data_IF_730540024574
#
_entry.id   IF_730540024574
#
_cell.length_a   1.000
_cell.length_b   1.000
_cell.length_c   1.000
_cell.angle_alpha   90.00
_cell.angle_beta   90.00
_cell.angle_gamma   90.00
#
_symmetry.space_group_name_H-M   'P 1'
#
loop_
_entity.id
_entity.type
_entity.pdbx_description
1 polymer ?
#
# COMPACT_ATOMS: atom_id res chain seq x y z
N UNK A 1 -31.61 -14.68 -3.08
CA UNK A 1 -30.38 -15.51 -3.29
C UNK A 1 -29.38 -14.74 -3.88
N UNK A 2 -28.12 -14.63 -2.82
CA UNK A 2 -27.02 -14.01 -4.03
C UNK A 2 -26.90 -15.12 -4.66
N UNK A 3 -26.59 -14.74 -5.82
CA UNK A 3 -26.12 -16.11 -6.74
C UNK A 3 -24.82 -16.62 -6.49
N UNK A 4 -24.37 -17.49 -6.87
CA UNK A 4 -23.12 -18.45 -6.34
C UNK A 4 -21.96 -17.70 -7.32
N UNK A 5 -22.23 -17.24 -8.20
CA UNK A 5 -21.04 -16.40 -9.06
C UNK A 5 -20.80 -15.06 -8.19
N UNK A 6 -21.80 -14.29 -7.51
CA UNK A 6 -21.22 -13.12 -7.34
C UNK A 6 -20.22 -13.74 -5.50
N UNK A 7 -20.90 -14.62 -5.11
CA UNK A 7 -20.54 -15.19 -3.71
C UNK A 7 -18.71 -15.08 -3.99
N UNK A 8 -18.90 -16.30 -4.69
CA UNK A 8 -17.56 -16.00 -5.48
C UNK A 8 -16.62 -14.99 -5.46
N UNK A 9 -16.99 -14.35 -6.43
CA UNK A 9 -16.19 -13.26 -6.33
C UNK A 9 -15.84 -11.72 -5.84
N UNK A 10 -17.10 -11.77 -4.17
CA UNK A 10 -16.79 -11.12 -3.17
C UNK A 10 -15.61 -11.62 -2.17
N UNK A 11 -15.38 -13.38 -2.06
CA UNK A 11 -14.90 -13.75 -1.48
C UNK A 11 -13.40 -13.69 -1.81
N UNK A 12 -13.05 -13.81 -3.11
CA UNK A 12 -11.92 -13.58 -4.11
C UNK A 12 -11.33 -12.06 -4.26
N UNK A 13 -12.36 -10.94 -4.11
CA UNK A 13 -11.82 -9.28 -3.93
C UNK A 13 -11.66 -9.33 -2.28
N UNK A 14 -11.95 -9.99 -1.57
CA UNK A 14 -11.31 -9.56 -0.12
C UNK A 14 -10.03 -10.52 0.33
N UNK A 15 -9.87 -11.92 -0.51
CA UNK A 15 -8.40 -12.33 -0.15
C UNK A 15 -7.37 -11.41 -0.80
N UNK A 16 -7.76 -10.35 -1.91
CA UNK A 16 -6.59 -9.59 -2.83
C UNK A 16 -6.65 -8.65 -1.85
N UNK A 17 -7.81 -8.13 -0.82
CA UNK A 17 -7.37 -7.30 -0.03
C UNK A 17 -6.48 -7.35 0.88
N UNK A 18 -6.61 -8.35 1.46
CA UNK A 18 -5.55 -9.31 2.86
C UNK A 18 -4.19 -8.83 2.74
N UNK A 19 -3.41 -8.74 1.22
CA UNK A 19 -2.59 -8.20 1.09
C UNK A 19 -1.79 -6.97 0.84
N UNK A 20 -3.19 -5.97 0.75
CA UNK A 20 -3.27 -4.60 0.29
C UNK A 20 -2.84 -3.64 1.78
N UNK A 21 -1.39 -3.12 1.96
CA UNK A 21 -0.89 -2.52 2.88
C UNK A 21 -1.73 -1.42 2.97
N UNK A 22 -2.50 -0.78 3.81
CA UNK A 22 -3.59 0.27 4.35
C UNK A 22 -2.52 1.30 4.77
N UNK A 23 -2.60 2.62 4.69
CA UNK A 23 -2.14 3.72 5.68
C UNK A 23 -2.88 3.60 6.70
N UNK A 24 -2.27 3.26 7.94
CA UNK A 24 -2.45 3.81 9.25
C UNK A 24 -3.60 5.06 9.35
N UNK A 25 -2.72 6.20 8.83
CA UNK A 25 -3.19 7.67 8.97
C UNK A 25 -5.45 8.00 8.76
N UNK A 26 -4.89 8.02 7.36
CA UNK A 26 -5.73 7.90 6.31
C UNK A 26 -6.81 6.37 5.97
N UNK A 27 -6.63 5.46 6.32
CA UNK A 27 -7.29 3.87 6.26
C UNK A 27 -7.41 3.99 4.84
N UNK A 28 -7.14 4.57 3.58
CA UNK A 28 -6.87 4.74 2.16
C UNK A 28 -5.77 3.34 1.43
N UNK A 29 -6.30 2.50 0.97
CA UNK A 29 -5.24 1.63 0.19
C UNK A 29 -4.56 2.41 -0.80
N UNK A 30 -3.50 2.79 -0.59
CA UNK A 30 -2.50 3.79 -1.42
C UNK A 30 -2.38 3.03 -2.74
N UNK A 31 -2.57 4.11 -4.19
CA UNK A 31 -2.22 3.88 -5.36
C UNK A 31 -0.84 3.18 -6.01
N UNK A 32 -1.12 2.68 -6.87
CA UNK A 32 0.19 1.92 -7.48
C UNK A 32 1.06 3.75 -7.61
N UNK A 33 2.66 3.12 -7.81
CA UNK A 33 3.29 4.97 -7.77
C UNK A 33 3.38 5.93 -6.76
N UNK A 34 2.41 5.54 -5.89
CA UNK A 34 2.83 6.44 -4.21
C UNK A 34 3.77 5.82 -3.34
N UNK A 35 4.27 6.30 -2.66
CA UNK A 35 5.44 5.92 -1.65
C UNK A 35 4.51 5.52 0.00
N UNK A 36 4.85 4.42 0.33
CA UNK A 36 4.60 4.39 1.73
C UNK A 36 5.65 3.89 2.61
N UNK A 37 5.57 4.34 3.88
CA UNK A 37 6.61 4.80 5.01
C UNK A 37 6.48 4.05 6.16
N UNK A 38 7.36 3.14 6.55
CA UNK A 38 7.29 2.13 7.53
C UNK A 38 7.87 3.15 8.62
N UNK A 39 7.33 3.68 9.83
CA UNK A 39 7.32 4.65 11.07
C UNK A 39 8.16 3.03 12.02
N UNK A 40 9.11 3.77 12.66
CA UNK A 40 9.78 3.49 13.93
C UNK A 40 8.60 2.82 14.81
N UNK A 41 7.24 2.92 14.89
CA UNK A 41 6.48 2.22 15.63
C UNK A 41 5.86 1.24 14.99
N UNK A 42 5.84 1.11 14.09
CA UNK A 42 5.62 -0.41 12.64
C UNK A 42 4.55 -0.09 12.20
N UNK A 43 4.17 1.11 12.63
CA UNK A 43 2.95 1.88 11.83
C UNK A 43 3.32 1.69 10.28
N UNK A 44 1.90 1.49 8.98
CA UNK A 44 2.73 2.06 7.45
C UNK A 44 1.71 2.96 7.23
N UNK A 45 2.25 4.44 7.17
CA UNK A 45 2.05 6.14 6.64
C UNK A 45 1.60 6.18 5.16
N UNK A 46 0.98 6.53 4.56
CA UNK A 46 1.35 6.98 3.14
C UNK A 46 2.46 8.40 3.11
N UNK A 47 3.03 8.70 2.19
CA UNK A 47 3.41 10.40 1.67
C UNK A 47 2.68 11.27 2.87
N UNK A 48 1.44 11.12 2.09
CA UNK A 48 0.49 12.65 2.64
C UNK A 48 0.23 12.64 4.07
N UNK A 49 0.26 11.30 4.76
CA UNK A 49 -0.24 11.22 6.46
C UNK A 49 2.08 11.62 6.63
N UNK A 50 2.86 10.86 6.19
CA UNK A 50 3.50 11.49 7.08
C UNK A 50 4.07 13.15 6.98
N UNK A 51 4.04 13.59 5.52
CA UNK A 51 3.86 15.06 5.50
C UNK A 51 3.61 15.77 6.29
N UNK A 52 2.25 15.26 6.95
CA UNK A 52 1.19 16.40 7.82
C UNK A 52 1.83 15.61 9.33
N UNK A 53 3.15 15.18 9.84
CA UNK A 53 3.19 14.57 11.02
C UNK A 53 4.84 16.12 11.14
N UNK A 54 4.61 16.19 12.27
CA UNK A 54 6.00 17.03 13.09
C UNK A 54 6.77 16.46 12.59
N UNK A 55 8.35 17.42 12.38
CA UNK A 55 9.18 16.93 12.13
C UNK A 55 10.13 15.71 12.57
N UNK A 56 10.19 16.00 14.08
CA UNK A 56 10.54 14.88 14.56
C UNK A 56 10.50 13.44 14.82
N UNK A 57 8.64 13.04 13.97
CA UNK A 57 7.85 12.16 14.18
C UNK A 57 8.29 11.41 12.65
N UNK A 58 8.59 12.55 11.80
CA UNK A 58 8.90 11.78 10.24
C UNK A 58 9.24 11.03 10.01
N UNK A 59 10.25 10.07 11.07
CA UNK A 59 11.07 9.16 11.03
C UNK A 59 10.73 7.90 10.74
N UNK A 60 10.82 7.49 9.25
CA UNK A 60 10.27 6.31 8.66
C UNK A 60 12.03 5.57 8.55
N UNK A 61 11.44 3.89 9.04
CA UNK A 61 12.83 3.41 9.40
C UNK A 61 13.24 2.23 7.90
N UNK A 62 11.57 2.95 6.69
CA UNK A 62 11.89 2.24 5.63
C UNK A 62 10.68 3.30 4.76
N UNK A 63 11.43 2.97 3.51
CA UNK A 63 10.09 3.25 2.72
C UNK A 63 10.21 2.83 1.17
N UNK A 64 8.69 2.91 0.50
CA UNK A 64 9.08 1.86 -0.36
C UNK A 64 7.69 2.26 -1.76
N UNK A 65 7.66 2.08 -2.89
CA UNK A 65 6.52 2.44 -3.71
C UNK A 65 5.88 1.48 -3.71
N UNK A 66 4.54 1.90 -3.54
CA UNK A 66 3.69 0.39 -4.13
C UNK A 66 3.77 0.20 -5.45
N UNK A 67 3.63 -0.74 -5.72
CA UNK A 67 3.78 -1.55 -7.09
C UNK A 67 2.48 -2.25 -7.71
N UNK A 68 2.22 -2.55 -8.97
CA UNK A 68 1.17 -2.40 -9.19
C UNK A 68 0.43 -4.22 -8.97
N UNK A 69 1.55 -5.09 -8.98
CA UNK A 69 1.77 -5.96 -8.68
C UNK A 69 2.25 -6.48 -7.26
N UNK A 70 2.20 -7.09 -6.72
CA UNK A 70 2.91 -8.14 -5.33
C UNK A 70 4.08 -8.28 -5.50
N UNK A 71 4.73 -8.40 -6.79
CA UNK A 71 5.89 -9.06 -7.62
C UNK A 71 6.29 -8.04 -7.79
N UNK A 72 7.95 -7.79 -7.26
CA UNK A 72 8.60 -7.40 -7.72
C UNK A 72 9.14 -7.44 -8.89
N UNK A 73 9.04 -6.53 -10.62
CA UNK A 73 9.23 -6.37 -11.56
C UNK A 73 10.73 -6.11 -11.66
N UNK A 74 11.69 -6.92 -12.15
CA UNK A 74 12.81 -6.09 -12.52
C UNK A 74 12.51 -5.64 -13.76
N UNK A 75 12.81 -4.10 -13.40
CA UNK A 75 12.65 -3.32 -14.64
C UNK A 75 14.16 -2.72 -14.80
N UNK A 76 14.56 -2.90 -16.28
CA UNK A 76 15.98 -2.42 -16.60
C UNK A 76 15.52 -0.98 -16.77
N UNK A 77 16.70 -0.02 -17.07
CA UNK A 77 16.57 1.57 -17.78
C UNK A 77 16.65 1.11 -18.94
N UNK A 78 15.77 1.97 -19.53
CA UNK A 78 15.18 2.05 -20.92
C UNK A 78 16.39 2.67 -21.47
N UNK A 79 17.48 1.70 -22.31
CA UNK A 79 18.57 2.53 -23.22
C UNK A 79 18.33 3.87 -24.05
N UNK A 80 19.13 4.87 -23.68
CA UNK A 80 19.03 6.14 -24.28
C UNK A 80 19.42 6.14 -25.85
#
# INVERSE_FOLDING_TARGET
MPDLAAILLRRSARSLDSGLKRCAGCRRTPLVGERLHEMDTGRILCELCVSALPEEERRSVRSELVHALDKHLSVAPRAA
#
